data_IF_748397439177
#
_entry.id   IF_748397439177
#
_cell.length_a   1.000
_cell.length_b   1.000
_cell.length_c   1.000
_cell.angle_alpha   90.00
_cell.angle_beta   90.00
_cell.angle_gamma   90.00
#
_symmetry.space_group_name_H-M   'P 1'
#
loop_
_entity.id
_entity.type
_entity.pdbx_description
1 polymer ?
#
# COMPACT_ATOMS: atom_id res chain seq x y z
N UNK A 1 -21.46 10.96 13.01
CA UNK A 1 -21.04 9.93 12.48
C UNK A 1 -20.67 10.01 11.18
N UNK A 2 -19.22 9.83 10.63
CA UNK A 2 -18.75 9.94 9.23
C UNK A 2 -19.76 8.93 8.28
N UNK A 3 -20.82 9.47 6.86
CA UNK A 3 -20.54 9.29 6.27
C UNK A 3 -19.83 7.99 5.31
N UNK A 4 -20.29 6.66 4.77
CA UNK A 4 -18.99 5.87 4.55
C UNK A 4 -19.98 4.61 3.22
N UNK A 5 -19.62 4.39 2.50
CA UNK A 5 -19.69 3.05 2.00
C UNK A 5 -18.55 1.86 1.83
N UNK A 6 -18.73 0.81 2.69
CA UNK A 6 -18.16 -0.53 2.63
C UNK A 6 -18.40 -1.14 1.14
N UNK A 7 -17.26 -1.38 0.46
CA UNK A 7 -16.83 -1.78 -0.89
C UNK A 7 -17.59 -3.13 -1.37
N UNK A 8 -17.16 -4.10 -0.25
CA UNK A 8 -17.60 -5.33 0.42
C UNK A 8 -18.74 -6.22 1.14
N UNK A 9 -19.36 -6.58 0.48
CA UNK A 9 -20.35 -7.65 1.36
C UNK A 9 -19.74 -9.01 1.28
N UNK A 10 -19.89 -9.63 2.74
CA UNK A 10 -20.27 -11.00 3.08
C UNK A 10 -20.82 -12.06 1.96
N UNK A 11 -20.41 -12.88 1.21
CA UNK A 11 -20.79 -14.07 0.68
C UNK A 11 -21.58 -15.16 1.12
N UNK A 12 -23.20 -15.06 0.56
CA UNK A 12 -24.29 -16.08 0.81
C UNK A 12 -24.13 -16.92 -0.46
N UNK A 13 -25.28 -18.05 -0.32
CA UNK A 13 -25.27 -18.93 -1.13
C UNK A 13 -26.28 -17.58 -1.77
N UNK A 14 -27.52 -16.66 -1.34
CA UNK A 14 -28.44 -15.71 -2.33
C UNK A 14 -27.65 -15.10 -3.22
N UNK A 15 -26.78 -14.38 -2.47
CA UNK A 15 -26.41 -12.95 -3.22
C UNK A 15 -24.65 -13.32 -3.96
N UNK A 16 -24.41 -14.56 -4.08
CA UNK A 16 -23.03 -14.87 -5.01
C UNK A 16 -23.19 -14.57 -6.15
N UNK A 17 -22.20 -14.07 -7.18
CA UNK A 17 -21.73 -13.66 -7.99
C UNK A 17 -20.70 -13.92 -8.14
N UNK A 18 -20.02 -15.08 -9.29
CA UNK A 18 -18.81 -15.43 -9.97
C UNK A 18 -17.90 -14.35 -10.40
N UNK A 19 -18.24 -13.34 -10.91
CA UNK A 19 -17.46 -12.08 -11.47
C UNK A 19 -17.40 -11.82 -9.92
N UNK A 20 -18.13 -11.21 -9.36
CA UNK A 20 -17.73 -10.35 -7.99
C UNK A 20 -16.74 -10.86 -7.04
N UNK A 21 -17.07 -12.23 -6.69
CA UNK A 21 -16.12 -13.47 -5.67
C UNK A 21 -14.87 -13.02 -6.44
N UNK A 22 -14.58 -13.17 -8.12
CA UNK A 22 -13.26 -13.61 -7.83
C UNK A 22 -12.38 -12.42 -8.21
N UNK A 23 -13.05 -11.21 -8.89
CA UNK A 23 -12.50 -9.97 -8.76
C UNK A 23 -11.96 -9.77 -7.15
N UNK A 24 -12.64 -10.14 -6.39
CA UNK A 24 -11.89 -9.98 -4.97
C UNK A 24 -11.09 -11.25 -4.25
N UNK A 25 -11.20 -11.97 -4.67
CA UNK A 25 -10.54 -13.50 -4.32
C UNK A 25 -9.90 -14.00 -5.61
N UNK A 26 -8.57 -12.76 -5.52
CA UNK A 26 -7.39 -13.35 -6.57
C UNK A 26 -6.93 -14.78 -6.44
N UNK A 27 -6.23 -15.42 -5.23
CA UNK A 27 -6.08 -16.40 -4.71
C UNK A 27 -6.83 -17.65 -5.69
N UNK A 28 -8.02 -17.59 -4.90
CA UNK A 28 -9.22 -18.48 -5.95
C UNK A 28 -9.02 -18.05 -7.38
N UNK A 29 -8.81 -17.35 -8.56
CA UNK A 29 -8.92 -16.75 -9.57
C UNK A 29 -7.71 -17.46 -10.07
N UNK A 30 -6.68 -17.30 -9.03
CA UNK A 30 -5.53 -18.19 -9.56
C UNK A 30 -5.40 -19.53 -9.69
N UNK A 31 -6.11 -20.06 -8.42
CA UNK A 31 -6.58 -21.59 -8.37
C UNK A 31 -7.49 -22.45 -9.49
N UNK A 32 -8.22 -21.66 -10.05
CA UNK A 32 -8.82 -21.74 -11.16
C UNK A 32 -8.33 -22.13 -12.24
N UNK A 33 -7.26 -20.98 -12.72
CA UNK A 33 -6.50 -20.94 -13.88
C UNK A 33 -5.14 -22.04 -13.77
N UNK A 34 -5.02 -22.13 -12.36
CA UNK A 34 -4.33 -23.44 -11.89
C UNK A 34 -4.76 -25.22 -12.15
N UNK A 35 -6.03 -25.19 -12.36
CA UNK A 35 -7.02 -26.06 -12.52
C UNK A 35 -6.81 -26.62 -11.20
N UNK A 36 -6.97 -26.64 -10.03
CA UNK A 36 -6.93 -26.91 -8.17
C UNK A 36 -8.41 -26.82 -8.29
N UNK A 37 -9.25 -25.59 -8.73
CA UNK A 37 -10.89 -25.33 -8.11
C UNK A 37 -11.52 -25.04 -9.53
N UNK A 38 -12.44 -26.06 -9.91
CA UNK A 38 -13.23 -25.39 -10.79
C UNK A 38 -14.00 -24.24 -10.99
N UNK A 39 -14.24 -23.68 -9.90
CA UNK A 39 -15.08 -22.27 -10.06
C UNK A 39 -15.08 -21.37 -9.11
N UNK A 40 -15.26 -20.30 -8.83
CA UNK A 40 -15.51 -19.27 -7.79
C UNK A 40 -16.28 -20.12 -6.75
N UNK A 41 -17.68 -20.24 -7.44
CA UNK A 41 -18.95 -20.89 -6.86
C UNK A 41 -17.93 -22.13 -5.97
N UNK A 42 -17.27 -22.89 -6.79
CA UNK A 42 -16.80 -24.82 -6.23
C UNK A 42 -16.18 -24.27 -4.64
N UNK A 43 -15.25 -23.05 -4.96
CA UNK A 43 -14.45 -22.89 -3.87
C UNK A 43 -15.30 -22.39 -2.82
N UNK A 44 -16.41 -21.58 -2.76
CA UNK A 44 -17.23 -20.79 -1.76
C UNK A 44 -17.65 -21.63 -1.29
N UNK A 45 -18.68 -22.90 -1.63
CA UNK A 45 -19.31 -23.62 -1.23
C UNK A 45 -18.48 -24.65 -0.32
N UNK A 46 -16.84 -24.75 -1.18
CA UNK A 46 -15.90 -25.85 0.07
C UNK A 46 -15.44 -25.09 1.09
N UNK A 47 -14.52 -23.50 0.81
CA UNK A 47 -13.99 -23.49 1.61
C UNK A 47 -14.69 -21.67 2.08
N UNK A 48 -14.88 -21.28 1.30
CA UNK A 48 -15.08 -19.43 0.74
C UNK A 48 -16.21 -19.03 2.33
N UNK A 49 -17.23 -19.92 2.47
CA UNK A 49 -18.08 -19.96 3.31
C UNK A 49 -17.68 -20.06 4.92
N UNK A 50 -16.78 -20.91 4.94
CA UNK A 50 -16.09 -21.10 6.63
C UNK A 50 -15.39 -20.15 6.56
N UNK A 51 -14.53 -19.56 5.45
CA UNK A 51 -13.32 -18.27 5.60
C UNK A 51 -14.46 -16.99 5.65
N UNK A 52 -15.91 -16.88 5.70
CA UNK A 52 -16.56 -15.76 5.90
C UNK A 52 -15.82 -15.07 4.22
N UNK A 53 -15.66 -15.08 3.24
CA UNK A 53 -15.20 -14.39 2.08
C UNK A 53 -15.93 -13.19 1.53
N UNK A 54 -15.45 -12.57 1.03
CA UNK A 54 -16.45 -11.70 0.54
C UNK A 54 -16.51 -11.17 -0.94
N UNK A 55 -17.05 -10.58 -1.46
CA UNK A 55 -17.42 -9.91 -2.75
C UNK A 55 -17.80 -8.76 -2.93
N UNK A 56 -17.21 -7.78 -3.79
CA UNK A 56 -17.86 -6.42 -4.34
C UNK A 56 -19.30 -6.21 -4.11
N UNK A 57 -19.57 -5.14 -3.64
CA UNK A 57 -21.22 -5.21 -3.56
C UNK A 57 -21.55 -4.46 -5.05
N UNK A 58 -23.22 -4.92 -5.13
CA UNK A 58 -23.81 -4.62 -6.38
C UNK A 58 -23.73 -2.91 -7.06
N UNK A 59 -24.26 -2.11 -5.53
CA UNK A 59 -24.51 -0.77 -6.25
C UNK A 59 -23.11 -0.35 -5.51
N UNK A 60 -22.33 -0.44 -5.02
CA UNK A 60 -20.65 0.11 -4.65
C UNK A 60 -20.24 1.30 -4.95
N UNK A 61 -20.27 1.12 -6.75
CA UNK A 61 -19.70 2.33 -7.41
C UNK A 61 -21.15 3.32 -7.28
N UNK A 62 -22.27 3.28 -7.38
CA UNK A 62 -23.19 4.37 -7.21
C UNK A 62 -22.96 4.90 -5.94
N UNK A 63 -22.94 4.10 -5.00
CA UNK A 63 -22.90 4.53 -3.58
C UNK A 63 -21.50 5.62 -3.18
N UNK A 64 -21.18 4.75 -3.86
CA UNK A 64 -19.56 5.94 -4.04
C UNK A 64 -19.64 7.16 -4.74
N UNK A 65 -20.46 7.69 -5.79
CA UNK A 65 -20.55 8.47 -6.49
C UNK A 65 -21.24 8.91 -5.89
N UNK A 66 -22.19 9.37 -5.30
CA UNK A 66 -23.60 10.51 -4.45
C UNK A 66 -22.33 10.62 -3.21
N UNK A 67 -21.40 10.30 -2.76
CA UNK A 67 -20.37 10.80 -1.46
C UNK A 67 -19.00 11.79 -2.42
N UNK A 68 -18.91 11.36 -3.46
CA UNK A 68 -17.50 11.45 -3.97
C UNK A 68 -18.39 12.59 -4.45
N UNK A 69 -19.34 13.39 -5.71
CA UNK A 69 -19.79 14.37 -5.49
C UNK A 69 -19.82 15.56 -4.42
N UNK A 70 -20.33 15.31 -3.48
CA UNK A 70 -20.51 16.19 -2.39
C UNK A 70 -18.59 16.54 -1.78
N UNK A 71 -17.48 15.46 -1.71
CA UNK A 71 -16.25 15.39 -1.50
C UNK A 71 -15.77 16.28 -2.56
N UNK A 72 -16.05 16.23 -4.20
CA UNK A 72 -15.42 17.12 -5.10
C UNK A 72 -15.64 18.21 -5.16
N UNK A 73 -16.22 19.23 -4.68
CA UNK A 73 -16.64 20.57 -4.24
C UNK A 73 -15.80 21.02 -3.37
N UNK A 74 -15.45 20.42 -1.93
CA UNK A 74 -14.17 20.57 -0.93
C UNK A 74 -12.43 20.53 -1.97
N UNK A 75 -12.69 19.57 -2.59
CA UNK A 75 -11.81 19.30 -2.90
C UNK A 75 -10.90 20.45 -3.83
N UNK A 76 -12.08 20.86 -5.19
CA UNK A 76 -11.68 22.08 -6.11
C UNK A 76 -11.52 23.37 -5.51
N UNK A 77 -11.66 23.39 -4.35
CA UNK A 77 -11.29 24.76 -3.36
C UNK A 77 -9.50 24.71 -3.25
N UNK A 78 -9.41 23.56 -2.84
CA UNK A 78 -8.09 23.49 -2.16
C UNK A 78 -7.09 22.78 -3.40
N UNK A 79 -7.48 22.92 -4.32
CA UNK A 79 -6.30 22.69 -5.96
C UNK A 79 -6.34 23.90 -5.99
N UNK A 80 -4.59 23.80 -6.25
CA UNK A 80 -3.57 24.75 -6.53
C UNK A 80 -4.20 25.51 -7.79
N UNK A 81 -4.66 27.39 -8.25
CA UNK A 81 -4.95 27.90 -8.65
C UNK A 81 -4.80 27.95 -10.42
N UNK A 82 -3.51 27.44 -10.54
CA UNK A 82 -2.62 27.21 -12.20
C UNK A 82 -2.86 25.57 -12.00
N UNK A 83 -3.61 25.10 -10.96
CA UNK A 83 -4.06 23.44 -12.02
C UNK A 83 -5.54 23.26 -11.80
N UNK A 84 -6.05 24.32 -11.87
CA UNK A 84 -7.63 24.34 -12.03
C UNK A 84 -8.18 24.05 -13.40
N UNK A 85 -8.89 23.19 -13.93
CA UNK A 85 -9.30 23.64 -14.99
C UNK A 85 -8.94 22.05 -15.99
N UNK A 86 -7.73 21.29 -15.43
CA UNK A 86 -7.49 20.24 -15.71
C UNK A 86 -7.93 18.51 -15.22
N UNK A 87 -9.15 18.82 -14.82
CA UNK A 87 -10.12 17.77 -14.02
C UNK A 87 -10.33 17.09 -15.16
N UNK A 88 -10.38 15.56 -14.75
CA UNK A 88 -10.59 14.89 -16.36
C UNK A 88 -12.51 14.53 -16.02
N UNK A 89 -12.79 14.47 -14.79
CA UNK A 89 -14.42 14.93 -14.80
C UNK A 89 -14.87 15.49 -13.72
N UNK A 90 -16.44 15.53 -13.41
CA UNK A 90 -16.58 16.11 -12.46
C UNK A 90 -16.53 16.10 -11.01
N UNK A 91 -16.05 14.71 -11.17
CA UNK A 91 -15.99 14.34 -9.36
C UNK A 91 -14.68 13.31 -9.27
N UNK A 92 -13.32 13.27 -10.32
CA UNK A 92 -12.49 12.86 -10.12
C UNK A 92 -11.54 13.36 -11.07
N UNK A 93 -10.21 13.81 -10.65
CA UNK A 93 -9.29 14.62 -10.65
C UNK A 93 -8.34 13.69 -11.28
N UNK A 94 -7.40 13.69 -12.37
CA UNK A 94 -6.11 13.62 -12.95
C UNK A 94 -5.41 14.40 -13.07
N UNK A 95 -4.34 14.21 -12.48
CA UNK A 95 -3.25 15.25 -12.65
C UNK A 95 -2.00 14.56 -13.04
N UNK A 96 -1.67 13.09 -13.45
CA UNK A 96 -1.14 12.72 -13.97
C UNK A 96 -0.05 13.25 -15.20
N UNK A 97 1.00 13.47 -15.57
CA UNK A 97 1.59 13.76 -16.96
C UNK A 97 2.68 13.56 -17.75
N UNK A 98 3.18 13.21 -18.59
CA UNK A 98 3.56 12.41 -18.94
C UNK A 98 5.30 12.83 -18.70
N UNK A 99 5.33 14.76 -18.20
CA UNK A 99 6.42 14.90 -17.43
C UNK A 99 6.95 14.52 -16.31
N UNK A 100 6.07 14.35 -15.85
CA UNK A 100 6.13 13.87 -14.15
C UNK A 100 6.48 12.01 -14.62
N UNK A 101 5.81 11.77 -15.24
CA UNK A 101 5.64 9.99 -15.41
C UNK A 101 7.03 9.89 -16.03
N UNK A 102 7.97 10.57 -16.45
CA UNK A 102 9.30 10.25 -17.16
C UNK A 102 10.39 10.93 -15.86
N UNK A 103 9.62 11.63 -15.21
CA UNK A 103 10.75 11.93 -14.19
C UNK A 103 10.88 10.88 -13.18
N UNK A 104 9.72 10.31 -12.82
CA UNK A 104 9.67 9.61 -11.45
C UNK A 104 9.41 8.08 -11.91
N UNK A 105 9.75 8.09 -12.53
CA UNK A 105 9.84 6.43 -13.53
C UNK A 105 8.71 5.64 -13.32
N UNK A 106 7.55 6.21 -13.57
CA UNK A 106 6.26 5.84 -13.67
C UNK A 106 5.65 4.54 -14.69
N UNK A 107 6.26 3.10 -14.07
CA UNK A 107 5.35 2.22 -14.72
C UNK A 107 4.31 1.38 -14.07
N UNK A 108 2.99 1.55 -15.12
CA UNK A 108 1.87 0.88 -14.56
C UNK A 108 1.70 0.00 -14.11
N UNK A 109 0.94 -0.54 -13.24
CA UNK A 109 1.16 -1.95 -12.54
C UNK A 109 -0.58 -2.50 -12.34
N UNK A 110 -0.72 -3.53 -12.91
CA UNK A 110 -1.86 -4.39 -12.60
C UNK A 110 -2.37 -5.13 -11.36
N UNK A 111 -1.24 -4.44 -10.68
CA UNK A 111 -1.42 -5.20 -9.09
C UNK A 111 -2.21 -3.90 -8.31
N UNK A 112 -3.07 -4.53 -7.18
CA UNK A 112 -4.18 -3.96 -6.25
C UNK A 112 -3.42 -3.73 -5.32
N UNK A 113 -2.64 -2.81 -4.81
CA UNK A 113 -2.99 -2.29 -3.09
C UNK A 113 -4.25 -2.17 -2.86
N UNK A 114 -4.08 -2.98 -1.70
CA UNK A 114 -5.51 -2.76 -1.19
C UNK A 114 -5.98 -3.52 0.64
N UNK A 115 -5.71 -1.97 1.24
CA UNK A 115 -5.92 -2.44 2.88
C UNK A 115 -7.25 -1.95 4.02
N UNK A 116 -7.18 -2.23 4.60
CA UNK A 116 -8.85 -2.05 5.53
C UNK A 116 -7.60 -0.81 6.27
N UNK A 117 -8.50 0.05 7.08
CA UNK A 117 -8.01 1.42 7.46
C UNK A 117 -7.80 0.55 9.38
N UNK A 118 -6.76 0.41 9.40
CA UNK A 118 -6.54 0.03 10.89
C UNK A 118 -6.29 1.90 11.57
N UNK A 119 -6.45 1.12 13.07
CA UNK A 119 -6.73 2.21 14.19
C UNK A 119 -6.20 3.59 14.20
N UNK A 120 -5.00 3.66 13.59
CA UNK A 120 -4.75 4.87 13.74
C UNK A 120 -4.99 6.00 12.81
N UNK A 121 -5.39 5.76 11.36
CA UNK A 121 -6.53 5.97 10.49
C UNK A 121 -7.74 5.87 10.93
N UNK A 122 -8.17 5.00 11.48
CA UNK A 122 -9.66 5.41 11.92
C UNK A 122 -9.14 6.30 13.11
N UNK A 123 -8.71 6.51 13.87
CA UNK A 123 -8.08 7.67 14.81
C UNK A 123 -8.56 9.08 14.31
N UNK A 124 -7.51 9.24 12.98
CA UNK A 124 -7.94 10.25 12.40
C UNK A 124 -9.27 10.91 11.50
N UNK A 125 -9.80 9.94 11.12
CA UNK A 125 -11.08 10.02 10.32
C UNK A 125 -12.07 10.16 11.55
N UNK A 126 -12.10 9.83 12.53
CA UNK A 126 -13.23 10.07 13.61
C UNK A 126 -12.82 11.06 14.34
N UNK A 127 -11.55 11.66 14.55
CA UNK A 127 -10.93 12.72 15.49
C UNK A 127 -11.04 13.67 14.24
N UNK A 128 -11.56 13.91 12.93
CA UNK A 128 -11.62 15.27 12.07
C UNK A 128 -12.99 14.91 11.26
N UNK A 129 -14.12 14.61 12.06
CA UNK A 129 -15.56 14.46 11.36
C UNK A 129 -16.32 15.65 10.22
N UNK A 130 -16.04 16.81 10.49
CA UNK A 130 -16.26 18.10 9.50
C UNK A 130 -14.70 18.06 9.20
N UNK A 131 -13.53 17.62 8.88
CA UNK A 131 -12.28 18.11 8.88
C UNK A 131 -12.49 17.70 7.39
N UNK A 132 -11.01 17.99 6.38
CA UNK A 132 -10.99 17.20 5.47
C UNK A 132 -9.37 16.55 5.52
N UNK A 133 -9.50 15.37 4.80
CA UNK A 133 -8.44 14.35 5.42
C UNK A 133 -7.40 13.82 4.16
N UNK A 134 -6.27 14.30 4.02
CA UNK A 134 -5.73 12.88 3.22
C UNK A 134 -5.26 11.90 3.33
N UNK A 135 -5.64 11.28 2.81
CA UNK A 135 -5.04 9.31 2.47
C UNK A 135 -3.73 9.45 1.19
N UNK A 136 -2.46 9.63 1.28
CA UNK A 136 -1.84 9.82 -0.30
C UNK A 136 -1.08 8.34 -0.12
N UNK A 137 -1.42 7.90 -1.53
CA UNK A 137 -1.13 6.21 -1.31
C UNK A 137 -2.27 5.66 -0.79
N UNK A 138 -3.54 5.89 -1.43
CA UNK A 138 -4.64 5.33 -0.60
C UNK A 138 -4.99 3.59 -0.72
N UNK A 139 -4.39 3.45 -1.96
CA UNK A 139 -4.52 2.08 -2.95
C UNK A 139 -6.13 1.72 -2.83
N UNK A 140 -6.69 0.62 -3.05
CA UNK A 140 -8.37 0.50 -3.11
C UNK A 140 -8.95 0.12 -1.82
N UNK A 141 -9.19 0.92 -1.48
CA UNK A 141 -10.13 1.43 -0.09
C UNK A 141 -11.38 0.54 -0.26
N UNK A 142 -10.91 -0.80 0.88
CA UNK A 142 -12.11 -1.65 0.93
C UNK A 142 -13.63 -0.92 1.65
N UNK A 143 -13.53 0.45 2.16
CA UNK A 143 -14.21 1.56 3.07
C UNK A 143 -13.83 2.80 2.35
N UNK A 144 -14.89 3.53 1.51
CA UNK A 144 -14.74 4.67 1.55
C UNK A 144 -15.71 6.03 1.81
N UNK A 145 -14.81 6.64 3.09
CA UNK A 145 -15.35 8.17 3.50
C UNK A 145 -15.12 9.43 3.25
N UNK A 146 -16.63 10.16 3.73
CA UNK A 146 -16.53 10.96 2.81
C UNK A 146 -15.80 12.50 3.09
N UNK A 147 -15.19 12.07 3.99
CA UNK A 147 -13.81 12.89 4.98
C UNK A 147 -12.84 12.64 4.58
N UNK A 148 -12.64 11.89 3.95
CA UNK A 148 -11.22 11.15 3.49
C UNK A 148 -10.74 11.08 2.18
N UNK A 149 -10.23 12.29 1.52
CA UNK A 149 -9.66 12.41 -0.04
C UNK A 149 -8.41 11.43 -0.16
N UNK A 150 -9.02 10.76 -1.11
CA UNK A 150 -8.30 9.41 -1.47
C UNK A 150 -7.40 9.60 -2.89
N UNK A 151 -6.05 9.84 -2.42
CA UNK A 151 -5.14 10.37 -2.94
C UNK A 151 -4.08 8.99 -3.73
N UNK A 152 -4.29 8.74 -5.36
CA UNK A 152 -3.35 7.09 -5.63
C UNK A 152 -2.71 8.17 -7.01
N UNK A 153 -1.28 6.73 -7.04
CA UNK A 153 -1.36 6.75 -8.92
C UNK A 153 -1.22 5.84 -9.50
N UNK A 154 -2.76 5.03 -9.01
CA UNK A 154 -3.43 4.17 -10.31
C UNK A 154 -4.90 4.59 -10.07
N UNK A 155 -5.71 4.38 -10.83
CA UNK A 155 -7.42 4.46 -10.86
C UNK A 155 -8.33 3.65 -9.87
N UNK A 156 -8.22 3.44 -9.30
CA UNK A 156 -9.17 2.81 -8.25
C UNK A 156 -10.29 3.28 -8.30
N UNK A 157 -11.40 2.62 -8.18
CA UNK A 157 -13.10 2.97 -7.90
C UNK A 157 -13.25 3.39 -6.76
N UNK A 158 -12.21 3.56 -5.97
CA UNK A 158 -12.33 4.25 -4.86
C UNK A 158 -11.67 5.95 -4.66
N UNK A 159 -10.78 6.04 -5.80
CA UNK A 159 -9.65 7.26 -5.65
C UNK A 159 -10.63 8.28 -6.31
N UNK A 160 -9.54 9.46 -5.56
CA UNK A 160 -10.34 10.87 -5.87
C UNK A 160 -9.44 11.61 -6.98
N UNK A 161 -8.68 11.52 -6.35
CA UNK A 161 -7.22 12.38 -7.30
C UNK A 161 -6.66 11.38 -7.80
N UNK A 162 -6.02 11.75 -9.07
CA UNK A 162 -4.44 10.53 -9.35
C UNK A 162 -3.34 11.75 -9.37
N UNK A 163 -2.20 11.52 -9.16
CA UNK A 163 -1.18 12.06 -8.93
C UNK A 163 0.58 11.23 -8.32
N UNK A 164 1.51 12.16 -8.47
CA UNK A 164 2.78 11.87 -7.84
C UNK A 164 2.89 12.34 -6.48
N UNK A 165 2.68 11.74 -5.69
CA UNK A 165 3.20 12.01 -3.94
C UNK A 165 4.21 13.13 -3.75
N UNK A 166 5.22 13.04 -4.92
CA UNK A 166 6.41 14.08 -4.97
C UNK A 166 5.90 15.34 -5.22
N UNK A 167 4.60 15.83 -5.64
CA UNK A 167 3.83 16.96 -6.22
C UNK A 167 2.07 16.62 -6.30
N UNK A 168 2.11 16.98 -4.83
CA UNK A 168 0.86 17.12 -4.97
C UNK A 168 0.42 18.61 -5.20
N UNK A 169 -1.11 18.19 -5.72
CA UNK A 169 -2.14 18.99 -6.70
C UNK A 169 -2.67 20.03 -5.59
N UNK A 170 -2.66 20.12 -4.21
CA UNK A 170 -3.06 20.72 -3.20
C UNK A 170 -2.58 22.27 -2.93
N UNK A 171 -3.06 22.89 -2.43
CA UNK A 171 -2.59 24.32 -1.73
C UNK A 171 -1.88 24.06 -0.26
N UNK A 172 -1.47 25.02 0.23
CA UNK A 172 -0.75 24.57 1.57
C UNK A 172 -1.95 25.21 2.33
N UNK A 173 -1.36 24.26 3.58
CA UNK A 173 -2.79 24.04 4.45
C UNK A 173 -4.30 24.39 4.06
N UNK A 174 -4.19 22.91 3.53
CA UNK A 174 -5.60 22.22 2.98
C UNK A 174 -6.27 21.55 3.74
N UNK A 175 -5.86 20.40 4.54
CA UNK A 175 -6.29 19.30 5.07
C UNK A 175 -5.80 19.19 6.71
N UNK A 176 -7.10 19.02 7.09
CA UNK A 176 -7.24 19.41 9.03
C UNK A 176 -6.26 17.81 9.65
N UNK A 177 -5.98 16.71 8.77
CA UNK A 177 -5.22 15.65 8.70
C UNK A 177 -4.48 14.83 7.71
N UNK A 178 -3.30 14.48 7.47
CA UNK A 178 -2.58 13.23 6.53
C UNK A 178 -2.66 12.15 6.97
N UNK A 179 -2.38 11.18 6.06
CA UNK A 179 -2.12 9.91 6.33
C UNK A 179 -1.31 9.13 4.95
N UNK A 180 -0.63 8.41 5.18
CA UNK A 180 0.26 8.05 4.23
C UNK A 180 0.83 6.46 4.89
N UNK A 181 0.23 5.52 4.70
CA UNK A 181 0.87 3.83 4.87
C UNK A 181 1.16 3.32 3.82
N UNK A 182 2.60 2.77 3.92
CA UNK A 182 3.04 1.71 3.12
C UNK A 182 3.69 2.63 2.01
N UNK A 183 4.17 3.76 1.57
CA UNK A 183 3.69 4.48 0.44
C UNK A 183 5.54 5.19 0.43
N UNK A 184 6.28 5.47 1.47
CA UNK A 184 7.31 6.56 1.66
C UNK A 184 8.97 5.17 0.46
N UNK A 185 8.43 3.72 1.13
CA UNK A 185 9.33 2.69 0.61
C UNK A 185 9.03 2.58 -0.93
N UNK A 186 8.27 3.19 -1.25
CA UNK A 186 7.94 2.84 -3.07
C UNK A 186 8.76 4.32 -3.80
N UNK A 187 8.33 5.32 -3.11
CA UNK A 187 9.15 6.70 -3.88
C UNK A 187 10.25 6.76 -3.99
N UNK A 188 10.38 7.44 -5.36
CA UNK A 188 12.24 7.81 -5.66
C UNK A 188 12.94 8.42 -4.45
N UNK A 189 11.79 9.60 -4.12
CA UNK A 189 12.15 10.88 -3.39
C UNK A 189 11.46 11.30 -2.52
N UNK A 190 11.47 10.17 -1.28
CA UNK A 190 10.58 10.62 0.18
C UNK A 190 10.71 11.80 0.87
N UNK A 191 12.03 12.01 0.57
CA UNK A 191 12.63 13.94 1.51
C UNK A 191 11.05 14.90 1.10
N UNK A 192 10.99 14.52 -0.39
CA UNK A 192 10.01 15.53 -1.16
C UNK A 192 8.46 15.16 -1.00
N UNK A 193 8.62 14.08 -0.72
CA UNK A 193 6.95 13.53 -0.56
C UNK A 193 7.00 13.70 1.02
N UNK A 194 6.92 13.54 1.88
CA UNK A 194 7.37 14.66 3.58
C UNK A 194 7.43 15.76 3.51
N UNK A 195 7.86 16.52 2.28
CA UNK A 195 7.40 18.59 2.44
C UNK A 195 6.69 18.71 1.72
N UNK A 196 6.09 17.91 0.91
CA UNK A 196 4.31 17.96 0.28
C UNK A 196 3.36 17.66 1.26
N UNK A 197 3.79 16.76 2.04
CA UNK A 197 2.65 15.97 3.22
C UNK A 197 2.52 16.90 3.95
N UNK A 198 3.67 17.61 4.72
CA UNK A 198 4.18 18.66 5.59
C UNK A 198 3.23 19.89 5.25
N UNK A 199 3.88 20.34 3.86
CA UNK A 199 3.15 21.93 3.47
C UNK A 199 1.43 21.46 2.96
N UNK A 200 0.76 20.45 2.68
CA UNK A 200 -0.30 20.54 2.68
C UNK A 200 -1.05 20.45 4.29
N UNK A 201 -0.77 20.14 4.89
CA UNK A 201 -1.06 20.18 6.28
C UNK A 201 -1.37 21.57 7.00
N UNK A 202 -2.37 21.33 7.78
CA UNK A 202 -2.87 22.77 8.44
C UNK A 202 -1.78 22.88 9.62
N UNK A 203 -1.57 24.56 10.05
CA UNK A 203 -1.05 23.94 11.18
C UNK A 203 -1.84 23.62 12.22
N UNK A 204 -1.23 22.61 13.06
CA UNK A 204 -2.46 22.20 14.61
C UNK A 204 -2.75 20.88 13.84
N UNK A 205 -3.01 20.49 12.63
CA UNK A 205 -3.35 19.33 11.85
C UNK A 205 -2.13 17.99 12.25
N UNK A 206 -3.12 17.13 12.17
CA UNK A 206 -2.08 15.49 12.60
C UNK A 206 -2.09 14.88 11.72
N UNK A 207 -0.82 14.28 11.82
CA UNK A 207 0.08 13.49 10.69
C UNK A 207 -0.07 11.95 11.20
N UNK A 208 -0.03 10.75 10.31
CA UNK A 208 -0.06 9.54 10.70
C UNK A 208 0.63 9.06 9.22
N UNK A 209 1.86 8.16 9.68
CA UNK A 209 2.60 8.13 8.54
C UNK A 209 3.47 6.38 8.91
N UNK A 210 3.57 5.52 8.55
CA UNK A 210 3.90 4.15 8.38
C UNK A 210 4.84 3.90 6.80
N UNK A 211 6.19 3.22 7.04
CA UNK A 211 7.06 2.73 6.12
C UNK A 211 7.94 1.66 6.51
N UNK A 212 7.75 0.81 5.45
CA UNK A 212 8.39 -0.59 5.55
C UNK A 212 10.04 -0.15 5.77
N UNK A 213 10.62 -1.07 7.05
CA UNK A 213 12.10 -1.45 7.77
C UNK A 213 12.42 -2.66 7.05
N UNK A 214 12.25 -3.51 8.25
CA UNK A 214 12.80 -4.91 7.92
C UNK A 214 11.60 -5.74 7.22
N UNK A 215 10.84 -5.47 6.44
CA UNK A 215 9.91 -6.47 5.21
C UNK A 215 11.20 -6.63 4.05
N UNK A 216 11.30 -8.19 3.83
CA UNK A 216 11.89 -7.99 2.50
C UNK A 216 11.26 -6.98 1.48
N UNK A 217 11.96 -6.78 0.38
CA UNK A 217 12.18 -5.98 -1.11
C UNK A 217 10.81 -6.57 -1.42
N UNK A 218 9.58 -6.03 -1.62
CA UNK A 218 8.52 -5.85 -2.31
C UNK A 218 7.81 -4.58 -2.85
N UNK A 219 6.31 -5.25 -3.00
CA UNK A 219 5.80 -3.94 -4.17
C UNK A 219 6.11 -3.52 -5.25
N UNK A 220 5.48 -3.02 -5.98
CA UNK A 220 5.40 -2.67 -7.42
C UNK A 220 4.86 -1.80 -8.16
N UNK A 221 5.70 -0.94 -9.05
CA UNK A 221 7.03 -1.40 -9.92
C UNK A 221 8.26 -1.50 -8.88
N UNK A 222 8.33 -0.66 -7.94
CA UNK A 222 9.42 -0.34 -7.05
C UNK A 222 9.33 -0.08 -5.60
N UNK A 223 11.01 -0.49 -4.97
CA UNK A 223 10.94 -0.55 -3.82
C UNK A 223 12.48 0.20 -3.40
N UNK A 224 12.06 1.12 -3.00
CA UNK A 224 13.25 2.25 -3.04
C UNK A 224 14.14 2.13 -1.75
N UNK A 225 13.74 2.17 -0.62
CA UNK A 225 14.29 2.42 1.02
C UNK A 225 13.45 1.99 1.82
N UNK A 226 14.23 1.01 2.85
CA UNK A 226 13.84 0.81 4.19
C UNK A 226 13.80 1.59 5.23
N UNK A 227 12.65 2.15 6.43
CA UNK A 227 13.12 3.09 6.79
C UNK A 227 13.51 2.60 7.86
N UNK A 228 14.66 3.09 8.57
CA UNK A 228 14.76 2.76 10.45
C UNK A 228 13.70 3.81 10.94
N UNK A 229 13.81 3.87 11.72
CA UNK A 229 13.01 4.69 13.44
C UNK A 229 14.00 6.01 13.06
N UNK A 230 14.49 6.41 12.83
CA UNK A 230 15.76 7.65 12.62
C UNK A 230 15.23 8.24 11.05
N UNK A 231 15.88 7.40 10.32
CA UNK A 231 15.30 7.37 9.00
C UNK A 231 13.76 8.29 8.64
N UNK A 232 12.84 7.74 9.40
CA UNK A 232 11.40 8.10 9.68
C UNK A 232 11.46 9.62 9.93
N UNK A 233 12.03 9.42 11.30
CA UNK A 233 12.00 11.01 11.87
C UNK A 233 12.49 11.90 11.26
N UNK A 234 13.69 11.77 11.02
CA UNK A 234 14.46 12.98 9.87
C UNK A 234 13.22 13.51 8.93
N UNK A 235 12.78 12.62 8.44
CA UNK A 235 11.70 13.30 7.57
C UNK A 235 10.77 14.02 7.50
N UNK A 236 10.37 14.07 9.13
CA UNK A 236 9.24 14.51 9.16
C UNK A 236 9.72 15.97 10.60
N UNK A 237 10.61 15.48 11.20
CA UNK A 237 11.14 16.84 12.68
C UNK A 237 11.07 18.35 12.15
N UNK A 238 11.57 18.94 10.92
CA UNK A 238 11.79 20.01 10.33
C UNK A 238 9.89 20.85 10.33
N UNK A 239 9.03 20.00 10.07
CA UNK A 239 7.43 20.86 9.79
C UNK A 239 6.56 19.97 10.99
N UNK A 240 6.89 18.93 11.98
CA UNK A 240 5.96 18.52 12.83
C UNK A 240 6.59 17.72 14.00
N UNK A 241 5.83 18.34 15.31
CA UNK A 241 5.85 18.08 16.37
C UNK A 241 5.57 16.54 16.56
N UNK A 242 7.14 15.82 16.33
CA UNK A 242 6.56 14.48 17.04
C UNK A 242 6.18 13.75 18.14
N UNK A 243 4.78 13.63 18.79
CA UNK A 243 4.53 12.99 19.90
C UNK A 243 4.68 11.87 19.94
N UNK A 244 5.00 10.43 19.33
CA UNK A 244 5.24 9.25 19.61
C UNK A 244 5.69 8.93 18.14
N UNK A 245 6.46 7.90 18.13
CA UNK A 245 6.60 6.52 17.21
C UNK A 245 6.75 5.31 17.76
N UNK A 246 6.27 4.10 17.59
CA UNK A 246 5.96 3.18 18.18
C UNK A 246 5.56 1.79 16.87
N UNK A 247 5.68 0.68 17.52
CA UNK A 247 5.33 -0.61 16.59
C UNK A 247 4.20 -1.07 17.30
N UNK A 248 3.31 -1.50 16.01
CA UNK A 248 2.11 -2.17 15.84
C UNK A 248 2.25 -3.82 16.22
N UNK A 249 0.99 -4.49 16.96
CA UNK A 249 1.07 -5.80 17.08
C UNK A 249 1.31 -6.47 15.77
N UNK A 250 1.34 -6.14 14.73
CA UNK A 250 1.10 -6.36 13.83
C UNK A 250 2.64 -6.16 12.66
N UNK A 251 3.47 -4.89 12.77
CA UNK A 251 4.64 -4.82 12.77
C UNK A 251 5.55 -5.21 13.35
N UNK A 252 4.89 -6.24 14.78
CA UNK A 252 6.46 -6.08 15.63
C UNK A 252 7.54 -7.51 14.70
N UNK A 253 8.43 -7.82 15.53
CA UNK A 253 9.66 -8.87 14.62
C UNK A 253 8.92 -10.29 14.35
N UNK A 254 8.03 -10.81 14.62
CA UNK A 254 7.31 -11.84 14.52
C UNK A 254 7.08 -11.75 12.98
N UNK A 255 6.68 -10.62 12.46
CA UNK A 255 5.91 -10.31 11.17
C UNK A 255 7.09 -10.52 10.02
N UNK A 256 8.25 -9.81 10.77
CA UNK A 256 9.91 -9.63 9.64
C UNK A 256 10.04 -11.35 9.46
N UNK A 257 10.49 -11.75 10.89
CA UNK A 257 10.96 -13.41 11.17
C UNK A 257 9.56 -13.96 9.85
N UNK A 258 8.35 -14.00 10.25
CA UNK A 258 7.43 -15.00 9.38
C UNK A 258 7.19 -14.78 7.67
N UNK A 259 7.58 -13.79 7.81
CA UNK A 259 7.84 -13.09 5.94
C UNK A 259 8.90 -13.82 5.48
N UNK A 260 10.45 -13.23 6.08
CA UNK A 260 11.67 -13.85 5.75
C UNK A 260 11.16 -15.11 6.08
N UNK A 261 11.05 -16.07 6.35
CA UNK A 261 11.09 -17.41 6.29
C UNK A 261 10.19 -18.14 5.70
N UNK A 262 8.66 -17.40 5.30
CA UNK A 262 7.86 -18.26 4.33
C UNK A 262 8.36 -17.80 2.79
N UNK A 263 9.00 -16.56 2.71
CA UNK A 263 9.06 -16.67 1.11
C UNK A 263 10.64 -17.08 0.90
N UNK A 264 11.60 -17.43 1.96
CA UNK A 264 12.81 -18.05 2.03
C UNK A 264 12.26 -19.51 1.72
N UNK A 265 11.47 -20.28 2.23
CA UNK A 265 10.71 -21.64 2.55
C UNK A 265 10.22 -21.66 0.75
N UNK A 266 9.78 -20.89 0.56
CA UNK A 266 9.04 -20.96 -0.56
C UNK A 266 9.73 -20.91 -1.91
N UNK A 267 10.71 -20.37 -1.84
CA UNK A 267 11.47 -20.02 -2.93
C UNK A 267 12.60 -22.18 -3.07
N UNK A 268 12.75 -22.60 -2.06
CA UNK A 268 13.58 -23.58 -2.10
C UNK A 268 12.77 -24.96 -2.67
N UNK A 269 13.77 -25.70 -3.94
CA UNK A 269 13.02 -26.29 -4.29
C UNK A 269 12.44 -27.55 -3.56
N UNK A 270 11.68 -28.62 -3.78
CA UNK A 270 10.66 -29.30 -2.82
C UNK A 270 11.64 -30.19 -1.66
N UNK A 271 12.63 -30.33 -2.29
CA UNK A 271 13.96 -31.62 -1.71
C UNK A 271 14.53 -30.77 -0.35
N UNK A 272 14.80 -30.12 -0.30
CA UNK A 272 15.47 -29.26 -0.09
C UNK A 272 14.52 -28.21 1.44
N UNK A 273 13.57 -27.50 0.53
CA UNK A 273 12.12 -26.74 1.12
C UNK A 273 11.50 -27.91 2.39
N UNK A 274 11.32 -29.41 2.03
CA UNK A 274 10.79 -30.20 3.66
C UNK A 274 12.00 -30.12 4.74
N UNK A 275 13.51 -30.01 4.04
CA UNK A 275 14.33 -30.23 5.17
C UNK A 275 14.53 -28.99 5.85
N UNK A 276 14.22 -27.86 5.14
CA UNK A 276 14.05 -26.47 5.76
C UNK A 276 13.34 -25.69 7.01
N UNK A 277 12.33 -26.52 6.39
CA UNK A 277 10.91 -26.81 7.50
C UNK A 277 11.10 -27.38 9.08
N UNK A 278 11.97 -27.99 8.88
CA UNK A 278 12.08 -29.31 9.79
C UNK A 278 13.16 -28.75 10.86
N UNK A 279 13.90 -27.95 10.24
CA UNK A 279 14.72 -26.97 10.84
C UNK A 279 14.20 -26.35 12.43
N UNK A 280 14.96 -26.51 13.37
CA UNK A 280 14.59 -25.72 14.57
C UNK A 280 15.31 -23.98 14.78
N UNK A 281 14.67 -23.58 15.17
CA UNK A 281 15.31 -21.87 16.07
C UNK A 281 16.51 -21.48 16.03
N UNK A 282 17.38 -22.55 16.99
CA UNK A 282 18.39 -23.15 17.30
C UNK A 282 19.34 -23.30 16.39
N UNK A 283 18.67 -23.72 15.30
CA UNK A 283 19.93 -24.17 14.36
C UNK A 283 20.09 -22.89 13.08
N UNK A 284 19.20 -21.98 13.04
CA UNK A 284 19.44 -20.51 12.35
C UNK A 284 20.27 -19.41 12.97
N UNK A 285 20.33 -19.20 14.44
CA UNK A 285 20.58 -18.38 14.96
C UNK A 285 22.41 -18.41 15.35
N UNK A 286 22.84 -18.93 14.25
CA UNK A 286 24.45 -19.15 14.62
C UNK A 286 25.05 -18.29 13.71
N UNK A 287 26.28 -17.74 13.49
CA UNK A 287 26.63 -17.03 12.67
C UNK A 287 26.80 -17.28 11.17
N UNK A 288 26.33 -16.45 10.87
CA UNK A 288 25.59 -16.45 8.94
C UNK A 288 26.90 -17.36 8.06
N UNK A 289 27.69 -17.01 8.51
CA UNK A 289 29.07 -17.62 7.66
C UNK A 289 29.33 -19.41 7.60
N UNK A 290 28.97 -19.53 8.91
CA UNK A 290 28.33 -20.95 8.98
C UNK A 290 27.40 -21.88 7.98
N UNK A 291 26.54 -21.43 7.20
CA UNK A 291 25.79 -21.43 6.90
C UNK A 291 25.75 -21.17 5.27
N UNK A 292 27.04 -20.86 4.68
CA UNK A 292 27.35 -20.25 3.49
C UNK A 292 27.25 -21.40 2.34
N UNK A 293 27.69 -22.37 2.76
CA UNK A 293 27.55 -24.07 1.83
C UNK A 293 26.26 -24.63 2.01
N UNK A 294 25.33 -24.22 2.82
CA UNK A 294 24.30 -25.00 3.01
C UNK A 294 23.67 -24.65 1.83
N UNK A 295 22.59 -25.80 0.88
CA UNK A 295 21.44 -25.94 -0.08
C UNK A 295 20.90 -24.91 0.32
N UNK A 296 20.24 -24.56 1.40
CA UNK A 296 18.83 -23.20 1.67
C UNK A 296 19.51 -21.94 1.71
N UNK A 297 20.85 -22.08 1.28
CA UNK A 297 21.61 -20.45 1.37
C UNK A 297 21.91 -20.73 0.10
N UNK A 298 23.08 -21.58 -0.84
CA UNK A 298 23.33 -21.46 -1.89
C UNK A 298 22.46 -21.91 -3.42
N UNK A 299 21.67 -22.41 -3.06
CA UNK A 299 21.03 -22.91 -4.41
C UNK A 299 19.88 -21.48 -4.79
N UNK A 300 19.79 -20.48 -3.38
CA UNK A 300 18.73 -19.30 -4.02
C UNK A 300 18.97 -18.35 -5.74
N UNK A 301 18.00 -18.65 -6.37
CA UNK A 301 18.18 -17.82 -7.13
C UNK A 301 18.84 -16.20 -7.14
N UNK A 302 18.91 -15.57 -7.93
CA UNK A 302 19.99 -13.85 -7.97
C UNK A 302 18.55 -13.17 -7.54
N UNK A 303 17.22 -13.32 -7.82
CA UNK A 303 15.69 -12.69 -7.54
C UNK A 303 15.99 -12.44 -6.26
N UNK A 304 16.02 -13.77 -5.63
CA UNK A 304 15.36 -14.35 -4.05
C UNK A 304 16.30 -13.51 -3.46
N UNK A 305 17.68 -13.69 -3.70
CA UNK A 305 18.72 -13.34 -2.95
C UNK A 305 18.69 -11.28 -2.58
N UNK A 306 18.45 -10.69 -4.05
CA UNK A 306 18.03 -9.43 -3.74
C UNK A 306 16.53 -9.30 -3.10
N UNK A 307 15.42 -10.32 -3.07
CA UNK A 307 14.68 -9.95 -2.48
C UNK A 307 14.67 -10.14 -0.81
N UNK A 308 15.29 -10.77 -0.19
CA UNK A 308 15.59 -11.18 1.08
C UNK A 308 17.55 -10.64 1.78
N UNK A 309 17.93 -10.17 0.76
CA UNK A 309 19.29 -9.44 1.21
C UNK A 309 19.40 -8.69 2.56
N UNK A 310 20.15 -8.60 3.59
CA UNK A 310 20.15 -8.01 4.59
C UNK A 310 20.74 -6.75 3.58
N UNK A 311 21.99 -6.51 2.83
CA UNK A 311 22.53 -5.47 2.32
C UNK A 311 22.86 -5.69 0.95
N UNK A 312 22.88 -5.40 -0.01
CA UNK A 312 23.27 -4.90 -1.14
C UNK A 312 25.01 -4.15 -1.57
N UNK A 313 25.28 -4.28 -2.51
CA UNK A 313 26.75 -3.58 -2.95
C UNK A 313 26.44 -3.02 -4.47
N UNK A 314 26.31 -1.47 -4.41
CA UNK A 314 26.66 -0.60 -5.36
C UNK A 314 27.91 -0.65 -5.96
N UNK A 315 28.38 -0.97 -6.98
CA UNK A 315 29.89 -1.03 -7.38
C UNK A 315 29.90 -0.01 -8.71
N UNK A 316 30.88 1.17 -9.05
CA UNK A 316 30.58 2.14 -10.44
C UNK A 316 31.20 3.07 -10.25
N UNK A 317 31.84 2.80 -11.37
CA UNK A 317 32.91 4.40 -11.81
C UNK A 317 32.24 5.81 -11.97
N UNK A 318 32.71 6.59 -11.62
CA UNK A 318 32.01 8.42 -12.12
C UNK A 318 31.70 8.04 -13.46
N UNK A 319 30.77 8.44 -13.85
CA UNK A 319 30.33 9.13 -15.25
C UNK A 319 31.20 9.79 -15.55
N UNK A 320 31.82 9.62 -17.26
CA UNK A 320 33.07 11.25 -17.27
C UNK A 320 32.22 12.54 -17.80
N UNK A 321 32.74 13.58 -17.58
CA UNK A 321 32.11 14.67 -17.59
C UNK A 321 31.33 14.66 -19.18
N UNK A 322 30.26 14.88 -19.87
CA UNK A 322 29.83 14.69 -21.25
C UNK A 322 30.71 16.08 -21.82
#
# INVERSE_FOLDING_TARGET
MNRYVEVFEVVTEENFSEERYLAENRDVQDAITAGKVKSGWHHFKRHGKKERRKQLKVDYIQAINGIRQDKAEKIRKIIKPELRGHESDEVFFDFLNDTQKAQFDYDHTDKVSSFFYGEAALSLVNGFPDGLILDCGAGFRPVYYENVVNYEIEPYPTTDVLGFAEALPFQDNSFDAVMSFAVLEHVKYPFKVAEELIRVLKPGGKLTVSAAFLQPAHGYPHHYFNMTSSGMRTLFENGIDIEDQYVTPGTGPISTLSWVLRDWTNSLPPKERKKFKKMRVEELIGPAFAYSDKPFVSILSESVNFQLASATFLVGEKKQSP
#
